data_IF_926305614386
#
_entry.id   IF_926305614386
#
_cell.length_a   1.000
_cell.length_b   1.000
_cell.length_c   1.000
_cell.angle_alpha   90.00
_cell.angle_beta   90.00
_cell.angle_gamma   90.00
#
_symmetry.space_group_name_H-M   'P 1'
#
loop_
_entity.id
_entity.type
_entity.pdbx_description
1 polymer ?
#
# COMPACT_ATOMS: atom_id res chain seq x y z
N UNK A 1 -69.57 9.86 -11.83
CA UNK A 1 -68.27 9.45 -10.94
C UNK A 1 -67.79 8.63 -10.93
N UNK A 2 -66.36 8.68 -11.75
CA UNK A 2 -65.08 8.87 -11.52
C UNK A 2 -64.36 7.80 -10.15
N UNK A 3 -63.47 7.56 -10.18
CA UNK A 3 -62.26 7.63 -10.06
C UNK A 3 -60.90 6.91 -10.85
N UNK A 4 -60.73 6.94 -12.07
CA UNK A 4 -59.47 6.04 -12.25
C UNK A 4 -57.92 6.54 -11.60
N UNK A 5 -57.40 5.69 -10.87
CA UNK A 5 -56.63 5.67 -9.75
C UNK A 5 -54.94 5.64 -10.78
N UNK A 6 -54.63 6.44 -11.74
CA UNK A 6 -52.98 6.28 -11.53
C UNK A 6 -51.96 6.65 -10.72
N UNK A 7 -51.57 5.61 -10.08
CA UNK A 7 -50.36 5.64 -9.49
C UNK A 7 -49.23 6.29 -10.02
N UNK A 8 -48.37 7.06 -10.39
CA UNK A 8 -46.99 7.46 -10.75
C UNK A 8 -45.76 6.80 -9.45
N UNK A 9 -44.96 6.07 -10.27
CA UNK A 9 -44.06 5.46 -9.52
C UNK A 9 -42.89 6.24 -10.13
N UNK A 10 -42.42 6.67 -8.86
CA UNK A 10 -41.43 7.93 -8.99
C UNK A 10 -40.32 7.14 -9.12
N UNK A 11 -39.27 7.13 -10.11
CA UNK A 11 -38.05 6.56 -10.31
C UNK A 11 -37.13 7.45 -9.80
N UNK A 12 -36.89 7.31 -8.35
CA UNK A 12 -36.07 8.20 -8.09
C UNK A 12 -34.26 7.47 -8.41
N UNK A 13 -33.78 7.83 -9.58
CA UNK A 13 -32.27 7.38 -9.93
C UNK A 13 -31.31 7.69 -8.70
N UNK A 14 -31.37 6.79 -7.92
CA UNK A 14 -30.03 6.81 -6.65
C UNK A 14 -28.65 7.00 -7.65
N UNK A 15 -28.46 7.54 -7.88
CA UNK A 15 -26.73 7.70 -8.41
C UNK A 15 -25.76 7.25 -7.10
N UNK A 16 -25.84 6.43 -7.23
CA UNK A 16 -24.62 5.44 -6.42
C UNK A 16 -23.03 6.01 -6.88
N UNK A 17 -22.73 7.16 -6.70
CA UNK A 17 -21.33 7.24 -6.56
C UNK A 17 -20.06 6.60 -6.07
N UNK A 18 -20.00 5.69 -6.65
CA UNK A 18 -19.13 4.43 -6.25
C UNK A 18 -17.59 5.10 -6.46
N UNK A 19 -17.19 6.01 -5.64
CA UNK A 19 -15.74 6.59 -5.43
C UNK A 19 -15.17 4.70 -5.25
N UNK A 20 -14.22 4.92 -5.96
CA UNK A 20 -13.39 3.17 -6.06
C UNK A 20 -12.85 2.97 -4.54
N UNK A 21 -13.71 1.93 -3.35
CA UNK A 21 -13.77 1.39 -2.53
C UNK A 21 -12.37 1.28 -2.52
N UNK A 22 -11.20 1.37 -2.34
CA UNK A 22 -9.53 1.26 -2.58
C UNK A 22 -9.68 -0.52 -2.06
N UNK A 23 -8.81 -1.40 -2.59
CA UNK A 23 -9.05 -2.30 -2.13
C UNK A 23 -7.80 -2.60 -1.01
N UNK A 24 -8.05 -3.39 0.28
CA UNK A 24 -7.09 -3.73 0.93
C UNK A 24 -6.18 -5.35 0.18
N UNK A 25 -5.02 -4.21 0.40
CA UNK A 25 -4.16 -5.94 -0.33
C UNK A 25 -2.59 -6.46 0.76
N UNK A 26 -2.61 -7.44 0.62
CA UNK A 26 -1.12 -8.22 1.42
C UNK A 26 -0.01 -7.77 0.54
N UNK A 27 0.78 -7.06 0.63
CA UNK A 27 2.03 -7.13 0.01
C UNK A 27 3.43 -7.82 0.53
N UNK A 28 3.84 -8.68 -0.09
CA UNK A 28 5.08 -9.15 0.40
C UNK A 28 6.66 -8.18 0.01
N UNK A 29 6.05 -7.15 -1.39
CA UNK A 29 7.00 -6.25 -1.55
C UNK A 29 6.43 -5.44 -1.49
N UNK A 30 6.89 -4.25 -1.15
CA UNK A 30 6.40 -2.53 -1.13
C UNK A 30 7.40 -1.37 -1.01
N UNK A 31 6.96 -0.44 -1.72
CA UNK A 31 7.69 0.93 -1.57
C UNK A 31 6.95 1.62 -1.43
N UNK A 32 7.26 2.61 -0.59
CA UNK A 32 6.46 4.45 -0.35
C UNK A 32 6.96 5.32 -1.05
N UNK A 33 6.39 6.45 -1.34
CA UNK A 33 6.42 7.49 -2.54
C UNK A 33 5.31 8.39 -2.88
N UNK A 34 6.08 9.56 -2.76
CA UNK A 34 5.04 10.95 -2.52
C UNK A 34 3.37 10.69 -3.10
N UNK A 35 3.40 9.36 -3.98
CA UNK A 35 1.72 9.24 -4.76
C UNK A 35 1.28 7.95 -3.90
N UNK A 36 2.22 7.19 -2.78
CA UNK A 36 1.04 6.22 -1.93
C UNK A 36 2.23 5.07 -1.97
N UNK A 37 1.96 3.90 -1.96
CA UNK A 37 2.73 2.68 -1.80
C UNK A 37 2.63 1.97 -2.90
N UNK A 38 3.60 1.25 -3.64
CA UNK A 38 3.28 0.24 -4.63
C UNK A 38 3.46 -1.55 -3.83
N UNK A 39 2.91 -2.17 -4.55
CA UNK A 39 2.46 -3.16 -3.24
C UNK A 39 2.97 -4.56 -4.48
N UNK A 40 3.19 -5.27 -4.22
CA UNK A 40 3.93 -6.76 -5.02
C UNK A 40 4.82 -6.25 -6.33
N UNK A 41 5.75 -5.69 -6.27
CA UNK A 41 5.95 -4.85 -7.71
C UNK A 41 5.03 -4.65 -8.91
N UNK A 42 3.76 -4.38 -8.59
CA UNK A 42 2.88 -4.12 -9.18
C UNK A 42 2.56 -2.62 -9.95
N UNK A 43 2.82 -2.44 -11.04
CA UNK A 43 2.59 -1.24 -11.65
C UNK A 43 1.12 -0.90 -12.39
N UNK A 44 -0.02 -1.81 -12.17
CA UNK A 44 -0.94 -1.00 -12.54
C UNK A 44 -1.84 -1.27 -11.36
N UNK A 45 -1.10 -0.95 -10.00
CA UNK A 45 -1.97 -0.20 -8.64
C UNK A 45 -1.24 0.19 -7.82
N UNK A 46 -1.80 1.15 -7.15
CA UNK A 46 -1.44 2.10 -6.30
C UNK A 46 -1.84 2.02 -5.36
N UNK A 47 -1.78 1.97 -3.81
CA UNK A 47 -2.35 2.09 -2.72
C UNK A 47 -2.22 3.60 -1.96
N UNK A 48 -3.17 4.05 -2.37
CA UNK A 48 -2.84 5.65 -1.88
C UNK A 48 -3.24 6.23 -0.42
N UNK A 49 -3.80 5.11 0.23
CA UNK A 49 -4.06 5.53 1.92
C UNK A 49 -2.58 4.99 2.40
N UNK A 50 -1.90 4.04 1.36
CA UNK A 50 -0.62 3.43 2.55
C UNK A 50 -0.51 2.08 2.76
N UNK A 51 0.37 1.80 3.83
CA UNK A 51 0.46 0.48 4.48
C UNK A 51 0.45 0.66 5.99
N UNK A 52 -0.29 0.01 6.59
CA UNK A 52 -0.34 -0.19 8.05
C UNK A 52 0.21 -0.93 8.76
N UNK A 53 0.33 -2.19 8.15
CA UNK A 53 0.83 -3.04 8.88
C UNK A 53 2.13 -3.51 7.80
N UNK A 54 3.64 -3.74 8.58
CA UNK A 54 4.82 -3.77 7.68
C UNK A 54 5.72 -5.04 8.43
N UNK A 55 6.62 -5.26 7.66
CA UNK A 55 7.43 -6.28 7.54
C UNK A 55 8.73 -6.29 8.41
N UNK A 56 8.80 -7.16 9.49
CA UNK A 56 10.06 -6.97 10.84
C UNK A 56 11.20 -7.61 10.23
N UNK A 57 12.41 -7.45 9.45
CA UNK A 57 13.44 -7.96 9.55
C UNK A 57 14.91 -7.85 10.23
N UNK A 58 15.50 -9.16 10.61
CA UNK A 58 16.48 -9.06 11.35
C UNK A 58 17.52 -9.33 10.34
N UNK A 59 18.90 -9.05 11.23
CA UNK A 59 20.55 -8.90 10.67
C UNK A 59 20.39 -8.20 9.78
N UNK A 60 19.73 -6.83 10.12
CA UNK A 60 20.28 -5.21 9.19
C UNK A 60 21.32 -4.57 9.30
N UNK A 61 22.13 -4.28 8.25
CA UNK A 61 22.46 -3.28 8.15
C UNK A 61 22.75 -2.13 7.55
N UNK A 62 22.96 -1.26 8.04
CA UNK A 62 23.14 0.36 7.35
C UNK A 62 23.71 0.35 6.43
N UNK A 63 23.15 0.17 5.35
CA UNK A 63 24.28 0.55 3.67
C UNK A 63 24.67 2.67 4.04
N UNK A 64 24.83 3.34 5.15
CA UNK A 64 25.32 4.33 4.53
C UNK A 64 26.59 4.37 6.13
N UNK A 65 27.49 4.89 6.16
CA UNK A 65 28.74 5.44 6.86
C UNK A 65 28.51 6.52 7.59
N UNK A 66 28.59 6.08 9.13
CA UNK A 66 29.45 5.22 10.04
C UNK A 66 27.92 3.72 9.81
N UNK A 67 29.01 2.43 9.89
CA UNK A 67 28.24 1.11 10.18
C UNK A 67 27.86 1.31 11.28
N UNK A 68 26.70 1.24 11.48
CA UNK A 68 25.78 1.16 12.68
C UNK A 68 25.57 -0.45 13.14
N UNK A 69 25.66 -1.04 14.76
CA UNK A 69 25.63 -2.23 14.81
C UNK A 69 24.18 -3.44 14.01
N UNK A 70 24.70 -4.39 13.73
CA UNK A 70 23.80 -5.19 13.58
C UNK A 70 22.44 -4.89 14.02
N UNK A 71 21.18 -4.78 13.57
CA UNK A 71 19.57 -4.13 14.15
C UNK A 71 18.61 -5.29 13.77
N UNK A 72 17.50 -5.17 14.09
CA UNK A 72 16.12 -5.84 13.62
C UNK A 72 15.30 -4.32 13.22
N UNK A 73 15.00 -4.03 11.76
CA UNK A 73 14.13 -3.22 11.42
C UNK A 73 13.02 -3.16 11.19
N UNK A 74 11.92 -2.67 11.78
CA UNK A 74 10.50 -2.64 11.14
C UNK A 74 10.58 -1.62 9.72
N UNK A 75 10.13 -2.54 8.27
CA UNK A 75 10.35 -1.73 7.12
C UNK A 75 9.50 -0.82 6.85
N UNK A 76 9.10 0.19 7.62
CA UNK A 76 7.62 0.79 7.62
C UNK A 76 7.43 1.65 6.28
N UNK A 77 8.80 2.02 5.24
CA UNK A 77 9.01 2.75 4.39
C UNK A 77 8.84 1.84 3.23
N UNK A 78 9.59 0.54 2.85
CA UNK A 78 9.85 -0.35 1.87
C UNK A 78 10.34 -1.61 2.34
N UNK A 79 9.87 -2.78 1.78
CA UNK A 79 10.37 -3.76 2.01
C UNK A 79 10.66 -4.98 0.58
N UNK A 80 11.54 -5.28 0.07
CA UNK A 80 12.03 -5.75 -1.46
C UNK A 80 12.89 -6.68 -1.26
N UNK A 81 13.46 -7.19 -2.53
CA UNK A 81 14.59 -7.63 -2.58
C UNK A 81 16.17 -6.69 -2.95
N UNK A 82 16.76 -6.89 -2.37
CA UNK A 82 18.47 -6.24 -2.71
C UNK A 82 19.02 -7.17 -3.29
N UNK A 83 19.44 -8.37 -2.96
CA UNK A 83 20.19 -9.77 -3.41
C UNK A 83 19.65 -10.68 -3.37
N UNK A 84 20.05 -11.98 -4.02
CA UNK A 84 19.67 -13.06 -4.00
C UNK A 84 19.65 -13.97 -2.31
N UNK A 85 20.55 -13.00 -1.83
CA UNK A 85 20.94 -13.54 -0.03
C UNK A 85 20.13 -12.53 0.97
N UNK A 86 19.79 -11.05 0.31
CA UNK A 86 19.70 -9.60 1.00
C UNK A 86 18.33 -9.36 0.73
N UNK A 87 17.67 -8.73 1.78
CA UNK A 87 16.62 -8.05 1.61
C UNK A 87 17.18 -6.51 1.73
N UNK A 88 16.07 -5.81 0.93
CA UNK A 88 15.70 -4.20 1.23
C UNK A 88 14.91 -3.87 2.29
N UNK A 89 15.30 -3.44 3.20
CA UNK A 89 14.65 -2.53 4.20
C UNK A 89 14.68 -1.10 4.69
N UNK A 90 13.69 -0.60 4.12
CA UNK A 90 13.82 0.66 4.28
C UNK A 90 12.72 1.31 5.43
N UNK A 91 13.02 2.61 6.09
CA UNK A 91 12.82 2.68 7.29
C UNK A 91 13.10 4.31 7.31
N UNK A 92 12.04 4.90 7.91
CA UNK A 92 12.09 6.53 8.30
C UNK A 92 13.68 7.15 8.22
N UNK A 93 13.85 5.82 9.15
CA UNK A 93 15.46 6.29 9.34
C UNK A 93 16.94 5.89 8.36
N UNK A 94 16.37 5.54 7.29
CA UNK A 94 17.01 5.20 6.27
C UNK A 94 17.09 3.71 5.86
N UNK A 95 18.29 3.17 4.86
CA UNK A 95 17.45 2.10 4.17
C UNK A 95 19.10 0.85 4.86
N UNK A 96 18.51 -0.29 4.80
CA UNK A 96 18.87 -1.32 5.55
C UNK A 96 19.00 -2.51 4.32
N UNK A 97 20.27 -3.47 4.70
CA UNK A 97 20.43 -4.61 4.11
C UNK A 97 20.52 -5.41 5.06
N UNK A 98 19.43 -6.40 5.24
CA UNK A 98 19.17 -7.54 5.97
C UNK A 98 19.25 -9.01 5.34
N UNK A 99 19.69 -9.75 6.08
CA UNK A 99 20.02 -10.87 5.75
C UNK A 99 19.71 -12.43 6.51
N UNK A 100 18.72 -11.65 7.48
CA UNK A 100 18.34 -12.57 8.72
C UNK A 100 16.88 -13.04 8.44
N UNK A 101 15.80 -13.44 9.55
CA UNK A 101 14.79 -13.85 9.86
C UNK A 101 13.50 -12.88 9.14
N UNK A 102 12.67 -13.10 8.05
CA UNK A 102 11.52 -12.27 7.62
C UNK A 102 10.67 -12.57 8.90
N UNK A 103 9.70 -11.71 9.40
CA UNK A 103 8.26 -11.66 10.22
C UNK A 103 7.54 -10.57 9.70
N UNK A 104 6.04 -10.74 9.79
CA UNK A 104 4.72 -10.14 9.04
C UNK A 104 4.62 -9.79 7.84
N UNK A 105 3.56 -8.73 7.52
CA UNK A 105 3.02 -8.86 5.77
C UNK A 105 2.98 -7.24 6.40
N UNK A 106 3.30 -6.75 4.79
CA UNK A 106 3.00 -4.92 4.74
C UNK A 106 1.49 -5.23 4.29
N UNK A 107 -0.10 -4.60 4.67
CA UNK A 107 -1.02 -4.48 4.51
C UNK A 107 -1.50 -3.03 4.36
N UNK A 108 -1.72 -3.09 2.90
CA UNK A 108 -1.97 -1.42 2.56
C UNK A 108 -3.12 -1.42 1.50
N UNK A 109 -3.69 -0.64 2.05
CA UNK A 109 -5.32 0.38 1.88
C UNK A 109 -5.19 1.45 0.87
N UNK A 110 -6.03 1.21 0.34
CA UNK A 110 -7.13 2.14 -0.89
C UNK A 110 -6.00 2.21 -2.38
N UNK A 111 -6.11 0.51 -2.34
CA UNK A 111 -5.03 0.09 -3.36
C UNK A 111 -6.38 0.40 -4.85
N UNK A 112 -5.59 0.94 -5.35
CA UNK A 112 -6.87 1.39 -6.92
C UNK A 112 -5.95 1.38 -8.75
N UNK A 113 -6.26 1.11 -9.44
CA UNK A 113 -5.63 1.63 -10.56
C UNK A 113 -5.06 2.80 -11.02
N UNK A 114 -3.59 3.16 -11.13
CA UNK A 114 -3.71 4.59 -11.25
C UNK A 114 -4.67 5.72 -11.99
N UNK A 115 -4.90 5.25 -12.88
CA UNK A 115 -5.91 6.20 -13.73
C UNK A 115 -7.48 6.38 -12.93
N UNK A 116 -7.46 5.91 -11.97
CA UNK A 116 -8.67 5.96 -10.85
C UNK A 116 -8.27 7.11 -9.77
N UNK A 117 -6.76 7.53 -9.42
CA UNK A 117 -6.34 8.63 -9.04
C UNK A 117 -6.29 9.49 -9.58
N UNK A 118 -7.21 11.14 -8.93
CA UNK A 118 -7.07 12.12 -9.22
C UNK A 118 -5.65 12.99 -8.23
N UNK A 119 -4.53 12.74 -8.90
CA UNK A 119 -3.91 13.71 -8.49
C UNK A 119 -4.14 15.43 -8.29
N UNK A 120 -3.68 16.15 -7.01
CA UNK A 120 -3.19 17.45 -7.03
C UNK A 120 -2.19 17.83 -7.71
N UNK A 121 -2.04 18.74 -8.91
CA UNK A 121 -1.04 19.13 -9.62
C UNK A 121 -0.39 20.29 -8.73
#
# INVERSE_FOLDING_TARGET
MNVAVFTLISLAAVTMNVTAVGQTLNCFFYAGGPKGFSCNERSDIICTEGCKSFVTASHCTSETYPKKPVTNELCTVGFGRNTAAAKACLTGQGAFRCTGNITGTGVCYGCVPPNQVTWAN
#
